data_IF_907146487501
#
_entry.id   IF_907146487501
#
_cell.length_a   1.000
_cell.length_b   1.000
_cell.length_c   1.000
_cell.angle_alpha   90.00
_cell.angle_beta   90.00
_cell.angle_gamma   90.00
#
_symmetry.space_group_name_H-M   'P 1'
#
loop_
_entity.id
_entity.type
_entity.pdbx_description
1 polymer ?
#
# COMPACT_ATOMS: atom_id res chain seq x y z
N UNK A 1 -3.91 -14.68 32.43
CA UNK A 1 -4.27 -13.33 31.87
C UNK A 1 -3.41 -13.07 30.73
N UNK A 2 -2.33 -13.06 31.05
CA UNK A 2 -1.09 -11.82 30.02
C UNK A 2 -1.30 -13.07 29.11
N UNK A 3 -1.49 -14.20 28.54
CA UNK A 3 -1.23 -14.96 27.36
C UNK A 3 -2.94 -14.54 26.46
N UNK A 4 -3.71 -14.66 27.13
CA UNK A 4 -4.88 -14.19 26.53
C UNK A 4 -5.11 -12.95 25.84
N UNK A 5 -4.66 -11.87 26.93
CA UNK A 5 -5.24 -10.43 26.49
C UNK A 5 -3.95 -10.34 25.40
N UNK A 6 -2.72 -10.95 25.00
CA UNK A 6 -1.74 -10.87 24.12
C UNK A 6 -2.63 -11.64 22.44
N UNK A 7 -3.19 -12.59 23.14
CA UNK A 7 -3.89 -13.88 21.72
C UNK A 7 -4.94 -13.13 21.22
N UNK A 8 -5.88 -11.97 21.84
CA UNK A 8 -6.80 -11.38 21.81
C UNK A 8 -6.71 -10.10 20.61
N UNK A 9 -5.08 -9.37 20.88
CA UNK A 9 -4.61 -8.06 20.71
C UNK A 9 -3.84 -8.35 19.28
N UNK A 10 -3.50 -9.30 19.15
CA UNK A 10 -3.15 -10.31 17.78
C UNK A 10 -4.19 -10.32 16.42
N UNK A 11 -5.03 -11.01 17.84
CA UNK A 11 -6.61 -11.41 16.63
C UNK A 11 -7.07 -10.09 16.20
N UNK A 12 -6.70 -8.73 16.74
CA UNK A 12 -7.84 -7.78 16.40
C UNK A 12 -6.83 -7.05 15.37
N UNK A 13 -5.44 -7.48 14.99
CA UNK A 13 -4.75 -6.76 13.69
C UNK A 13 -4.92 -7.65 12.44
N UNK A 14 -5.15 -8.73 12.57
CA UNK A 14 -5.21 -9.38 11.28
C UNK A 14 -6.82 -8.93 11.06
N UNK A 15 -8.19 -8.06 11.91
CA UNK A 15 -9.12 -7.71 11.39
C UNK A 15 -9.43 -6.30 10.89
N UNK A 16 -8.61 -5.78 10.86
CA UNK A 16 -8.42 -4.00 10.50
C UNK A 16 -8.42 -4.34 8.41
N UNK A 17 -8.41 -5.07 8.32
CA UNK A 17 -8.68 -4.75 6.53
C UNK A 17 -10.07 -5.78 6.03
N UNK A 18 -10.62 -5.54 5.00
CA UNK A 18 -12.33 -6.04 4.78
C UNK A 18 -11.32 -7.33 4.03
N UNK A 19 -12.09 -8.70 4.36
CA UNK A 19 -11.72 -9.59 3.26
C UNK A 19 -11.75 -9.14 2.18
N UNK A 20 -10.04 -9.63 1.93
CA UNK A 20 -10.06 -9.15 0.32
C UNK A 20 -10.72 -9.44 -0.60
N UNK A 21 -11.85 -8.68 -1.24
CA UNK A 21 -12.62 -8.73 -1.88
C UNK A 21 -12.79 -9.64 -3.28
N UNK A 22 -13.73 -10.96 -3.44
CA UNK A 22 -13.76 -11.57 -4.62
C UNK A 22 -14.11 -10.77 -5.59
N UNK A 23 -12.98 -10.41 -6.44
CA UNK A 23 -13.15 -9.42 -7.57
C UNK A 23 -13.39 -10.38 -9.02
N UNK A 24 -12.84 -11.75 -8.85
CA UNK A 24 -13.30 -12.80 -10.19
C UNK A 24 -14.89 -12.77 -9.74
N UNK A 25 -15.61 -13.02 -8.69
CA UNK A 25 -17.17 -12.93 -8.74
C UNK A 25 -18.13 -11.41 -9.04
N UNK A 26 -16.98 -10.42 -9.11
CA UNK A 26 -17.57 -9.49 -9.69
C UNK A 26 -17.21 -8.46 -11.23
N UNK A 27 -16.59 -9.69 -12.25
CA UNK A 27 -16.47 -9.74 -13.40
C UNK A 27 -18.05 -10.18 -14.18
N UNK A 28 -18.57 -9.22 -14.89
CA UNK A 28 -19.41 -10.06 -15.80
C UNK A 28 -19.45 -10.93 -16.75
N UNK A 29 -20.14 -11.64 -17.02
CA UNK A 29 -20.26 -12.87 -18.35
C UNK A 29 -19.85 -11.79 -19.29
N UNK A 30 -20.17 -11.01 -19.91
CA UNK A 30 -19.55 -9.81 -21.00
C UNK A 30 -18.09 -9.59 -20.68
N UNK A 31 -17.59 -8.79 -19.89
CA UNK A 31 -16.63 -8.60 -19.19
C UNK A 31 -15.60 -9.92 -19.34
N UNK A 32 -16.01 -10.72 -19.17
CA UNK A 32 -15.19 -12.41 -19.80
C UNK A 32 -15.01 -12.62 -21.13
N UNK A 33 -15.97 -12.35 -21.72
CA UNK A 33 -16.22 -12.41 -23.49
C UNK A 33 -15.57 -11.12 -24.02
N UNK A 34 -15.26 -9.89 -23.27
CA UNK A 34 -14.36 -9.36 -23.80
C UNK A 34 -12.86 -9.42 -24.59
N UNK A 35 -12.80 -8.88 -25.68
CA UNK A 35 -11.44 -8.56 -25.98
C UNK A 35 -10.87 -8.19 -25.17
N UNK A 36 -9.29 -8.45 -24.55
CA UNK A 36 -8.01 -7.70 -24.32
C UNK A 36 -8.24 -6.50 -24.93
N UNK A 37 -7.86 -4.73 -23.78
CA UNK A 37 -7.51 -3.97 -24.81
C UNK A 37 -6.16 -4.09 -25.26
N UNK A 38 -5.93 -3.00 -26.65
CA UNK A 38 -4.82 -3.06 -27.09
C UNK A 38 -4.02 -2.56 -26.29
N UNK A 39 -2.94 -3.06 -26.47
CA UNK A 39 -1.56 -2.35 -24.97
C UNK A 39 -0.76 -0.43 -25.91
N UNK A 40 -0.92 -0.04 -25.32
CA UNK A 40 -0.48 1.45 -25.64
C UNK A 40 1.21 1.32 -24.93
N UNK A 41 1.93 2.06 -25.83
CA UNK A 41 3.15 2.36 -25.31
C UNK A 41 3.25 3.13 -24.12
N UNK A 42 4.14 2.80 -22.89
CA UNK A 42 3.92 3.84 -21.64
C UNK A 42 4.83 4.76 -21.75
N UNK A 43 5.92 4.93 -22.41
CA UNK A 43 6.49 6.34 -22.73
C UNK A 43 5.50 7.79 -23.00
N UNK A 44 5.09 7.33 -23.84
CA UNK A 44 3.73 8.72 -24.21
C UNK A 44 3.32 9.15 -23.09
N UNK A 45 2.12 7.93 -22.20
CA UNK A 45 1.45 8.37 -21.36
C UNK A 45 1.96 8.59 -20.46
N UNK A 46 3.53 8.64 -19.25
CA UNK A 46 4.47 8.42 -18.34
C UNK A 46 4.93 10.29 -19.13
N UNK A 47 5.24 10.66 -20.04
CA UNK A 47 5.50 12.09 -20.34
C UNK A 47 4.31 13.07 -20.23
N UNK A 48 2.98 12.58 -20.47
CA UNK A 48 1.62 13.25 -20.19
C UNK A 48 1.65 13.52 -18.70
N UNK A 49 1.68 12.57 -18.10
CA UNK A 49 1.54 12.17 -16.51
C UNK A 49 2.41 13.03 -15.47
N UNK A 50 3.56 13.75 -15.98
CA UNK A 50 4.16 14.76 -15.58
C UNK A 50 3.69 16.15 -15.77
N UNK A 51 3.47 16.19 -17.16
CA UNK A 51 2.40 17.46 -17.25
C UNK A 51 1.42 17.50 -15.97
N UNK A 52 0.75 16.96 -16.01
CA UNK A 52 -0.49 16.53 -14.71
C UNK A 52 -0.51 17.07 -13.29
N UNK A 53 0.64 16.63 -13.04
CA UNK A 53 1.16 17.06 -11.78
C UNK A 53 2.34 16.98 -11.73
N UNK A 54 3.33 18.47 -11.33
CA UNK A 54 4.68 18.52 -11.31
C UNK A 54 5.30 17.66 -9.66
N UNK A 55 5.59 16.41 -10.17
CA UNK A 55 6.30 15.80 -9.15
C UNK A 55 7.74 16.55 -9.17
N UNK A 56 8.19 17.08 -8.42
CA UNK A 56 9.76 17.20 -7.79
C UNK A 56 10.10 16.33 -6.99
N UNK A 57 10.88 15.41 -7.85
CA UNK A 57 11.92 14.07 -7.45
C UNK A 57 12.80 14.35 -6.00
N UNK A 58 13.17 15.49 -6.21
CA UNK A 58 13.71 16.09 -4.73
C UNK A 58 12.50 16.03 -3.57
N UNK A 59 11.19 16.84 -3.90
CA UNK A 59 10.64 17.47 -2.50
C UNK A 59 9.75 15.78 -1.87
N UNK A 60 9.68 14.99 -3.27
CA UNK A 60 9.11 13.74 -2.72
C UNK A 60 10.48 12.41 -2.07
N UNK A 61 11.80 12.94 -2.38
CA UNK A 61 12.47 12.46 -1.99
C UNK A 61 12.73 12.85 -0.40
N UNK A 62 13.34 14.27 0.23
CA UNK A 62 13.18 14.52 1.08
C UNK A 62 12.07 14.14 2.23
N UNK A 63 10.43 14.17 1.75
CA UNK A 63 9.07 13.76 2.19
C UNK A 63 9.84 11.92 2.77
N UNK A 64 10.16 11.50 2.08
CA UNK A 64 10.15 10.09 2.01
C UNK A 64 11.57 10.04 2.82
N UNK A 65 12.84 10.58 3.23
CA UNK A 65 14.06 10.31 3.73
C UNK A 65 13.53 10.53 5.47
N UNK A 66 12.46 11.91 5.66
CA UNK A 66 11.96 12.57 7.03
C UNK A 66 11.20 11.39 7.42
N UNK A 67 10.56 10.73 6.98
CA UNK A 67 9.34 9.66 7.28
C UNK A 67 10.48 8.63 7.59
N UNK A 68 11.35 7.91 6.55
CA UNK A 68 12.53 6.98 6.87
C UNK A 68 13.09 7.10 8.21
N UNK A 69 13.68 8.58 8.22
CA UNK A 69 14.40 8.83 9.86
C UNK A 69 13.04 8.60 10.62
N UNK A 70 11.95 9.58 10.45
CA UNK A 70 11.36 9.02 12.35
C UNK A 70 10.99 7.44 12.26
N UNK A 71 10.27 6.33 10.86
CA UNK A 71 10.41 5.01 11.63
C UNK A 71 11.42 4.46 12.00
N UNK A 72 12.80 4.61 11.56
CA UNK A 72 13.92 4.04 12.18
C UNK A 72 13.96 4.75 13.98
N UNK A 73 14.14 5.66 14.11
CA UNK A 73 13.99 6.10 15.10
C UNK A 73 12.76 5.68 16.35
N UNK A 74 11.55 5.50 16.12
CA UNK A 74 10.28 4.63 16.18
C UNK A 74 10.72 3.07 16.40
N UNK A 75 11.70 2.29 15.65
CA UNK A 75 11.93 1.20 15.77
C UNK A 75 13.08 1.07 16.54
N UNK A 76 14.06 2.10 16.76
CA UNK A 76 14.68 1.70 17.80
C UNK A 76 14.19 1.81 19.49
N UNK A 77 13.16 2.55 19.63
CA UNK A 77 12.31 2.84 20.81
C UNK A 77 12.07 1.31 20.90
N UNK A 78 11.43 0.64 19.74
CA UNK A 78 10.51 -0.38 20.45
C UNK A 78 11.55 -1.69 20.25
N UNK A 79 12.69 -1.96 19.92
CA UNK A 79 13.71 -2.81 20.10
C UNK A 79 14.06 -2.32 21.80
N UNK A 80 14.56 -1.13 22.15
CA UNK A 80 14.48 -1.08 23.63
C UNK A 80 13.35 -1.35 24.87
N UNK A 81 12.60 -1.23 24.61
CA UNK A 81 11.53 -1.84 25.17
C UNK A 81 11.31 -3.29 25.55
N UNK A 82 11.53 -3.98 26.74
CA UNK A 82 11.40 -5.30 26.50
C UNK A 82 10.13 -5.73 27.31
N UNK A 83 9.73 -6.39 25.98
CA UNK A 83 8.43 -7.35 26.15
C UNK A 83 8.08 -8.32 27.48
#
# INVERSE_FOLDING_TARGET
MLRLVLLVALAGLTACGPSRPDLASRISAEGHAADFPALVPLGPLLQGADALVPRSAEREGQTLEARAADLRRRAALLRQMAL
#
